data_IF_406879083725
#
_entry.id   IF_406879083725
#
_cell.length_a   1.000
_cell.length_b   1.000
_cell.length_c   1.000
_cell.angle_alpha   90.00
_cell.angle_beta   90.00
_cell.angle_gamma   90.00
#
_symmetry.space_group_name_H-M   'P 1'
#
loop_
_entity.id
_entity.type
_entity.pdbx_description
1 polymer ?
#
# COMPACT_ATOMS: atom_id res chain seq x y z
N UNK A 1 8.42 -15.93 11.20
CA UNK A 1 8.15 -14.36 11.71
C UNK A 1 6.88 -14.30 12.39
N UNK A 2 6.95 -13.58 13.78
CA UNK A 2 6.24 -13.44 14.12
C UNK A 2 5.37 -11.85 13.11
N UNK A 3 4.00 -11.84 13.68
CA UNK A 3 3.39 -10.35 12.58
C UNK A 3 3.95 -9.09 13.15
N UNK A 4 4.60 -8.34 13.24
CA UNK A 4 4.71 -7.21 14.42
C UNK A 4 4.49 -6.11 13.68
N UNK A 5 3.68 -5.09 13.95
CA UNK A 5 3.31 -3.76 13.63
C UNK A 5 2.84 -3.88 12.48
N UNK A 6 3.36 -4.03 11.32
CA UNK A 6 2.92 -3.82 10.09
C UNK A 6 2.72 -4.90 9.35
N UNK A 7 1.14 -4.98 8.53
CA UNK A 7 0.92 -6.23 8.11
C UNK A 7 1.37 -6.74 6.77
N UNK A 8 0.96 -5.50 5.69
CA UNK A 8 0.99 -5.55 4.40
C UNK A 8 0.84 -3.94 4.07
N UNK A 9 0.88 -3.72 2.65
CA UNK A 9 0.70 -3.03 1.74
C UNK A 9 -0.64 -3.34 1.31
N UNK A 10 -1.36 -2.38 2.04
CA UNK A 10 -3.46 -2.25 2.07
C UNK A 10 -3.85 -1.38 0.97
N UNK A 11 -3.57 0.10 0.44
CA UNK A 11 -3.60 0.90 -0.84
C UNK A 11 -3.02 1.55 -1.03
N UNK A 12 -3.08 2.27 -2.06
CA UNK A 12 -2.11 3.12 -2.96
C UNK A 12 -3.02 3.76 -4.23
N UNK A 13 -2.79 4.55 -3.70
CA UNK A 13 -3.51 6.37 -4.50
C UNK A 13 -2.55 6.83 -5.81
N UNK A 14 -2.81 6.45 -6.98
CA UNK A 14 -2.04 7.22 -8.06
C UNK A 14 -3.26 7.90 -8.46
N UNK A 15 -2.61 8.77 -9.61
CA UNK A 15 -2.45 9.70 -10.44
C UNK A 15 -3.06 9.14 -11.98
N UNK A 16 -3.99 9.71 -12.61
CA UNK A 16 -3.99 9.03 -13.66
C UNK A 16 -4.62 10.05 -14.54
N UNK A 17 -4.42 10.10 -15.71
CA UNK A 17 -4.31 11.45 -16.82
C UNK A 17 -5.73 10.83 -17.68
N UNK A 18 -6.29 9.91 -17.62
CA UNK A 18 -7.69 9.79 -18.07
C UNK A 18 -8.11 9.06 -17.53
N UNK A 19 -9.65 9.01 -16.74
CA UNK A 19 -10.24 7.99 -16.46
C UNK A 19 -10.93 6.99 -16.78
N UNK A 20 -11.37 6.95 -18.38
CA UNK A 20 -11.82 5.98 -18.93
C UNK A 20 -10.92 5.11 -19.73
N UNK A 21 -9.27 5.86 -20.19
CA UNK A 21 -8.32 4.75 -19.94
C UNK A 21 -7.73 3.91 -19.11
N UNK A 22 -8.05 4.93 -17.91
CA UNK A 22 -7.22 3.97 -17.01
C UNK A 22 -8.48 2.66 -16.56
N UNK A 23 -10.19 3.01 -16.44
CA UNK A 23 -10.44 1.72 -16.00
C UNK A 23 -10.85 0.82 -17.52
N UNK A 24 -10.66 1.34 -18.63
CA UNK A 24 -9.92 0.13 -19.40
C UNK A 24 -9.06 -0.66 -19.12
N UNK A 25 -7.87 0.01 -18.84
CA UNK A 25 -6.45 -0.83 -18.00
C UNK A 25 -6.61 -1.95 -17.05
N UNK A 26 -7.33 -0.91 -15.75
CA UNK A 26 -7.28 -1.48 -14.61
C UNK A 26 -8.70 -2.41 -14.24
N UNK A 27 -9.71 -1.81 -14.88
CA UNK A 27 -11.19 -2.78 -14.84
C UNK A 27 -10.94 -3.75 -15.70
N UNK A 28 -10.41 -3.78 -17.16
CA UNK A 28 -10.79 -4.64 -17.84
C UNK A 28 -9.48 -5.73 -18.46
N UNK A 29 -8.61 -4.74 -18.72
CA UNK A 29 -7.57 -5.83 -19.03
C UNK A 29 -7.30 -6.37 -17.68
N UNK A 30 -6.29 -5.54 -16.74
CA UNK A 30 -5.80 -6.05 -15.65
C UNK A 30 -6.88 -7.04 -14.95
N UNK A 31 -8.67 -7.00 -14.92
CA UNK A 31 -9.54 -7.50 -14.52
C UNK A 31 -10.16 -7.22 -13.17
N UNK A 32 -9.72 -5.83 -12.34
CA UNK A 32 -9.69 -5.52 -10.88
C UNK A 32 -11.44 -5.13 -10.77
N UNK A 33 -11.67 -5.19 -9.60
CA UNK A 33 -13.39 -4.72 -9.75
C UNK A 33 -13.34 -3.44 -9.04
N UNK A 34 -14.37 -2.72 -9.95
CA UNK A 34 -14.44 -1.31 -9.36
C UNK A 34 -15.51 -1.53 -8.29
N UNK A 35 -15.29 -1.06 -6.89
CA UNK A 35 -16.13 -1.50 -6.05
C UNK A 35 -16.77 0.46 -5.54
N UNK A 36 -16.47 1.80 -5.95
CA UNK A 36 -16.87 2.25 -5.59
C UNK A 36 -16.41 3.36 -6.63
N UNK A 37 -17.31 4.15 -7.07
CA UNK A 37 -16.75 5.71 -7.45
C UNK A 37 -17.44 6.89 -6.55
N UNK A 38 -16.61 8.03 -6.23
CA UNK A 38 -17.25 9.06 -5.22
C UNK A 38 -17.80 10.41 -6.53
N UNK A 39 -17.62 10.78 -4.66
CA UNK A 39 -18.09 12.73 -5.77
C UNK A 39 -17.40 13.59 -6.41
N UNK A 40 -16.20 13.11 -6.17
CA UNK A 40 -14.59 13.75 -6.82
C UNK A 40 -14.38 13.03 -7.95
N UNK A 41 -15.25 11.95 -8.49
CA UNK A 41 -14.63 11.30 -9.73
C UNK A 41 -13.51 10.12 -9.37
N UNK A 42 -13.40 10.17 -8.26
CA UNK A 42 -12.53 8.84 -7.74
C UNK A 42 -12.83 7.52 -8.08
N UNK A 43 -11.74 6.72 -8.43
CA UNK A 43 -12.52 5.43 -8.79
C UNK A 43 -11.62 4.55 -7.94
N UNK A 44 -12.27 2.97 -7.18
CA UNK A 44 -12.22 2.65 -6.27
C UNK A 44 -12.02 1.17 -6.68
N UNK A 45 -10.90 0.52 -6.63
CA UNK A 45 -10.10 -1.11 -7.41
C UNK A 45 -10.26 -1.87 -6.68
N UNK A 46 -10.17 -2.63 -6.61
CA UNK A 46 -9.76 -4.19 -5.60
C UNK A 46 -9.37 -5.62 -6.66
N UNK A 47 -8.10 -6.18 -6.34
CA UNK A 47 -8.66 -7.47 -7.22
C UNK A 47 -9.21 -8.57 -6.22
N UNK A 48 -9.02 -9.75 -7.35
CA UNK A 48 -10.35 -10.29 -6.71
C UNK A 48 -10.38 -11.37 -5.40
N UNK A 49 -9.07 -11.55 -5.21
CA UNK A 49 -8.29 -12.38 -3.70
C UNK A 49 -8.27 -11.02 -2.63
N UNK A 50 -8.78 -9.64 -2.95
CA UNK A 50 -8.36 -9.28 -1.75
C UNK A 50 -10.07 -8.95 -1.15
N UNK A 51 -9.58 -9.14 0.38
CA UNK A 51 -11.12 -9.01 1.39
C UNK A 51 -10.86 -7.52 2.01
N UNK A 52 -10.27 -6.56 1.54
CA UNK A 52 -10.52 -5.20 2.01
C UNK A 52 -11.32 -4.45 1.19
N UNK A 53 -12.15 -3.71 1.17
CA UNK A 53 -13.01 -2.83 0.04
C UNK A 53 -12.71 -2.24 -1.39
N UNK A 54 -11.07 -2.39 -0.83
CA UNK A 54 -10.00 -1.75 -1.97
C UNK A 54 -9.01 -1.87 -1.79
N UNK A 55 -7.93 -1.96 -2.60
CA UNK A 55 -6.54 -1.65 -2.95
C UNK A 55 -5.70 -1.00 -3.73
N UNK A 56 -6.37 -0.02 -4.57
CA UNK A 56 -6.48 0.64 -5.53
C UNK A 56 -7.16 2.07 -5.44
N UNK A 57 -6.92 3.21 -5.49
CA UNK A 57 -7.52 4.38 -5.68
C UNK A 57 -7.15 4.77 -6.74
N UNK A 58 -7.49 5.27 -8.33
CA UNK A 58 -7.53 6.23 -9.19
C UNK A 58 -7.83 7.49 -9.05
N UNK A 59 -7.11 8.23 -9.15
CA UNK A 59 -7.73 9.92 -9.26
C UNK A 59 -7.09 10.52 -10.39
N UNK A 60 -8.20 10.99 -11.08
CA UNK A 60 -8.13 12.30 -12.25
C UNK A 60 -7.15 13.44 -11.94
N UNK A 61 -5.96 13.39 -12.59
CA UNK A 61 -5.14 14.65 -12.84
C UNK A 61 -4.14 15.17 -13.90
N UNK A 62 -3.28 16.35 -14.48
CA UNK A 62 -2.86 16.58 -15.38
C UNK A 62 -1.38 16.35 -14.95
N UNK A 63 -0.97 15.29 -13.99
CA UNK A 63 0.28 14.52 -14.69
C UNK A 63 0.19 13.07 -13.35
N UNK A 64 0.77 11.94 -13.88
CA UNK A 64 0.44 10.95 -13.68
C UNK A 64 1.66 10.81 -12.05
N UNK A 65 1.45 9.75 -11.50
CA UNK A 65 2.25 9.59 -10.17
C UNK A 65 1.51 9.36 -9.02
N UNK A 66 2.16 8.91 -7.57
CA UNK A 66 1.59 8.39 -6.39
C UNK A 66 1.41 9.56 -6.02
N UNK A 67 -0.07 9.78 -4.96
CA UNK A 67 -0.65 10.73 -4.32
C UNK A 67 -0.10 9.91 -2.59
N UNK A 68 -0.40 8.75 -2.70
CA UNK A 68 0.42 7.87 -1.20
C UNK A 68 -0.24 6.87 -1.21
N UNK A 69 0.65 5.70 -0.69
CA UNK A 69 0.72 4.54 -0.34
C UNK A 69 0.07 4.48 1.42
N UNK A 70 -1.07 3.60 1.38
CA UNK A 70 -0.73 2.80 3.44
C UNK A 70 -0.90 1.29 3.67
N UNK A 71 0.37 0.95 4.59
CA UNK A 71 0.23 0.05 5.27
C UNK A 71 -1.00 -0.35 5.88
N UNK A 72 -1.68 -1.42 6.39
CA UNK A 72 -2.73 -1.95 7.49
C UNK A 72 -1.57 -2.85 8.54
N UNK A 73 -2.21 -2.09 10.01
CA UNK A 73 -1.59 -2.45 10.76
C UNK A 73 -2.13 -3.52 11.52
N UNK A 74 -1.99 -4.06 12.69
CA UNK A 74 -3.40 -5.28 13.38
C UNK A 74 -3.91 -4.58 14.04
N UNK A 75 -3.79 -3.67 14.60
CA UNK A 75 -5.19 -2.60 15.31
C UNK A 75 -4.87 -1.60 15.51
N UNK A 76 -5.85 -0.88 16.10
CA UNK A 76 -5.51 0.66 16.76
C UNK A 76 -4.72 0.79 17.90
N UNK A 77 -4.88 -0.25 18.29
CA UNK A 77 -3.19 -0.23 19.57
C UNK A 77 -2.12 0.21 18.98
N UNK A 78 -1.74 -0.76 18.01
CA UNK A 78 -0.57 -0.75 16.76
C UNK A 78 -0.54 0.71 16.22
N UNK A 79 -1.23 1.63 16.11
CA UNK A 79 -1.15 2.79 15.26
C UNK A 79 -0.81 3.76 17.27
N UNK A 80 -1.30 3.67 18.23
CA UNK A 80 -0.80 4.88 19.11
C UNK A 80 0.35 4.37 19.45
N UNK A 81 1.29 3.28 19.32
CA UNK A 81 2.06 2.21 19.57
C UNK A 81 3.42 2.65 18.82
N UNK A 82 2.69 3.25 17.46
CA UNK A 82 4.17 3.86 16.39
C UNK A 82 4.25 5.01 16.54
N UNK A 83 3.15 5.80 16.46
CA UNK A 83 2.97 7.22 16.50
C UNK A 83 3.90 7.92 17.04
N UNK A 84 4.38 7.53 18.53
CA UNK A 84 5.41 8.12 19.24
C UNK A 84 7.19 8.07 18.81
N UNK A 85 7.20 6.49 18.25
CA UNK A 85 8.57 6.05 17.59
C UNK A 85 8.78 7.02 16.50
N UNK A 86 7.63 7.42 15.60
CA UNK A 86 7.78 7.71 14.32
C UNK A 86 7.95 9.17 15.03
N UNK A 87 7.71 9.97 15.89
CA UNK A 87 7.61 11.29 16.53
C UNK A 87 9.42 11.49 16.45
N UNK A 88 9.92 10.38 17.25
CA UNK A 88 10.89 10.30 18.08
C UNK A 88 12.39 10.08 16.86
N UNK A 89 11.73 9.26 15.47
CA UNK A 89 12.79 9.20 14.54
C UNK A 89 12.90 10.75 13.80
N UNK A 90 11.97 11.29 13.88
CA UNK A 90 11.86 12.88 13.29
C UNK A 90 10.77 13.26 12.31
N UNK A 91 9.58 12.59 12.15
CA UNK A 91 8.84 12.72 11.39
C UNK A 91 7.42 13.45 12.07
N UNK A 92 6.92 14.23 11.52
CA UNK A 92 5.44 15.14 11.60
C UNK A 92 4.80 14.14 11.58
N UNK A 93 3.79 13.50 11.86
CA UNK A 93 2.26 12.75 12.24
C UNK A 93 1.32 13.76 12.36
N UNK A 94 0.44 13.55 10.84
CA UNK A 94 -0.90 13.56 10.79
C UNK A 94 -1.84 13.22 11.39
N UNK A 95 -2.97 13.04 12.37
CA UNK A 95 -4.18 12.30 12.49
C UNK A 95 -5.32 12.69 11.23
N UNK A 96 -5.30 11.48 10.53
CA UNK A 96 -7.09 11.60 10.04
C UNK A 96 -7.94 10.46 10.54
N UNK A 97 -8.98 11.33 10.96
CA UNK A 97 -10.12 11.13 11.49
C UNK A 97 -10.83 9.73 10.22
N UNK A 98 -11.51 8.82 11.37
CA UNK A 98 -12.36 8.13 10.28
C UNK A 98 -13.15 8.39 9.79
N UNK A 99 -13.81 7.35 8.26
CA UNK A 99 -14.23 7.84 7.10
C UNK A 99 -14.06 8.67 6.67
N UNK A 100 -12.84 9.54 6.87
CA UNK A 100 -12.43 10.53 6.20
C UNK A 100 -11.52 9.81 4.36
N UNK A 101 -11.26 8.99 4.21
CA UNK A 101 -10.55 8.02 3.44
C UNK A 101 -12.06 6.78 3.66
N UNK A 102 -12.31 6.76 2.25
CA UNK A 102 -13.98 5.56 2.19
C UNK A 102 -13.47 4.54 3.05
N UNK A 103 -14.13 4.02 3.54
CA UNK A 103 -14.31 2.62 4.20
C UNK A 103 -13.43 2.25 4.97
N UNK A 104 -12.87 3.48 5.50
CA UNK A 104 -11.46 3.39 6.46
C UNK A 104 -11.49 3.66 7.69
N UNK A 105 -11.08 3.09 8.77
CA UNK A 105 -10.73 3.67 10.18
C UNK A 105 -10.13 5.00 10.33
N UNK A 106 -9.51 5.19 11.20
CA UNK A 106 -8.65 6.31 11.59
C UNK A 106 -7.47 6.32 11.06
N UNK A 107 -6.35 7.18 10.36
CA UNK A 107 -5.17 6.91 10.19
C UNK A 107 -4.25 7.92 11.01
N UNK A 108 -2.93 7.07 10.55
CA UNK A 108 -1.77 7.79 10.36
C UNK A 108 -0.92 8.44 9.06
N UNK A 109 -1.28 9.61 8.85
CA UNK A 109 0.09 9.87 7.41
C UNK A 109 1.42 10.62 8.26
N UNK A 110 2.09 10.80 7.52
CA UNK A 110 3.63 11.36 7.21
C UNK A 110 4.30 11.60 6.55
N UNK A 111 5.16 11.85 6.21
CA UNK A 111 6.46 11.88 4.77
C UNK A 111 7.48 11.38 5.34
N UNK A 112 7.47 9.97 4.50
CA UNK A 112 8.87 9.12 4.11
C UNK A 112 10.23 10.75 3.91
N UNK A 113 11.57 9.73 4.81
CA UNK A 113 12.54 10.76 4.22
C UNK A 113 12.79 11.09 2.51
N UNK A 114 12.31 9.91 1.61
CA UNK A 114 12.39 9.98 0.55
C UNK A 114 11.34 10.62 -0.45
N UNK A 115 10.56 11.39 0.55
CA UNK A 115 9.40 12.61 0.03
C UNK A 115 8.23 11.96 0.05
N UNK A 116 7.76 10.76 -0.16
CA UNK A 116 6.67 9.63 -0.21
C UNK A 116 5.46 9.98 0.66
N UNK A 117 4.22 10.23 0.51
CA UNK A 117 3.14 10.36 2.04
C UNK A 117 3.33 9.03 1.99
N UNK A 118 3.09 8.61 3.55
CA UNK A 118 2.91 7.34 3.90
C UNK A 118 1.80 7.20 4.69
N UNK A 119 1.08 6.09 4.51
CA UNK A 119 -0.27 6.08 5.71
C UNK A 119 -0.17 4.85 6.24
N UNK A 120 -0.80 4.79 7.67
CA UNK A 120 -1.11 3.72 8.62
C UNK A 120 -2.24 3.70 8.78
N UNK A 121 -2.80 2.51 8.64
CA UNK A 121 -4.72 1.99 9.27
C UNK A 121 -5.08 0.77 9.51
N UNK A 122 -5.62 0.55 10.73
CA UNK A 122 -5.88 -0.72 11.09
C UNK A 122 -7.12 -1.48 10.38
N UNK A 123 -8.06 -0.83 10.32
CA UNK A 123 -9.36 -1.33 9.67
C UNK A 123 -9.75 -0.40 8.60
N UNK A 124 -10.25 -1.48 7.67
CA UNK A 124 -10.88 -1.40 6.22
C UNK A 124 -12.25 -2.05 6.35
N UNK A 125 -13.83 -1.60 5.85
CA UNK A 125 -14.36 -2.42 5.76
C UNK A 125 -14.02 -3.71 4.32
N UNK A 126 -14.59 -4.74 5.12
CA UNK A 126 -14.40 -5.77 4.52
C UNK A 126 -15.28 -6.44 4.14
N UNK A 127 -15.25 -6.39 2.18
CA UNK A 127 -15.78 -6.94 1.46
C UNK A 127 -15.99 -8.27 1.02
N UNK A 128 -14.81 -8.86 1.07
CA UNK A 128 -14.59 -10.30 1.13
C UNK A 128 -14.30 -10.65 -0.45
N UNK A 129 -13.61 -12.18 -0.46
CA UNK A 129 -13.56 -12.21 -2.22
C UNK A 129 -14.07 -13.17 -2.72
N UNK A 130 -15.86 -12.87 -2.16
CA UNK A 130 -16.84 -14.00 -2.37
C UNK A 130 -16.84 -15.18 -2.70
N UNK A 131 -15.49 -16.10 -1.84
CA UNK A 131 -15.41 -16.83 -1.74
C UNK A 131 -15.79 -17.12 0.29
N UNK A 132 -16.81 -18.14 1.09
CA UNK A 132 -17.05 -18.26 2.11
C UNK A 132 -15.91 -18.82 2.83
N UNK A 133 -16.65 -18.14 4.31
CA UNK A 133 -14.60 -18.41 5.41
C UNK A 133 -15.33 -19.48 6.74
N UNK A 134 -16.26 -20.76 5.94
CA UNK A 134 -16.50 -21.59 6.40
C UNK A 134 -15.88 -22.88 5.04
N UNK A 135 -15.06 -23.89 4.74
CA UNK A 135 -14.88 -24.65 4.22
C UNK A 135 -15.10 -24.12 2.77
N UNK A 136 -14.31 -22.99 2.48
CA UNK A 136 -14.22 -22.49 0.64
C UNK A 136 -14.00 -23.21 -0.21
N UNK A 137 -13.85 -23.31 -1.59
CA UNK A 137 -13.56 -23.91 -2.79
C UNK A 137 -12.30 -22.90 -2.77
N UNK A 138 -11.17 -23.60 -3.91
CA UNK A 138 -10.16 -23.03 -3.97
C UNK A 138 -10.14 -21.46 -4.87
N UNK A 139 -11.34 -21.75 -6.08
CA UNK A 139 -11.43 -20.84 -7.09
C UNK A 139 -13.06 -20.15 -6.73
N UNK A 140 -13.32 -19.04 -6.94
CA UNK A 140 -14.16 -18.04 -6.77
C UNK A 140 -15.42 -18.98 -8.17
N UNK A 141 -16.41 -18.45 -8.38
CA UNK A 141 -17.42 -18.49 -8.97
C UNK A 141 -16.85 -17.79 -10.80
N UNK A 142 -17.85 -17.63 -11.73
CA UNK A 142 -17.31 -18.18 -12.86
C UNK A 142 -17.48 -16.76 -13.19
N UNK A 143 -16.59 -15.86 -13.64
CA UNK A 143 -16.37 -14.67 -14.20
C UNK A 143 -16.13 -13.71 -12.81
N UNK A 144 -15.57 -13.95 -11.79
CA UNK A 144 -15.26 -13.52 -10.52
C UNK A 144 -14.06 -13.23 -11.17
N UNK A 145 -12.67 -14.08 -11.33
CA UNK A 145 -11.30 -13.77 -11.95
C UNK A 145 -11.28 -13.29 -13.30
N UNK A 146 -11.10 -12.26 -13.93
CA UNK A 146 -10.99 -11.89 -15.56
C UNK A 146 -9.60 -11.00 -15.20
N UNK A 147 -9.35 -10.90 -16.81
CA UNK A 147 -8.96 -10.01 -17.43
C UNK A 147 -7.69 -11.12 -17.49
N UNK A 148 -6.23 -10.56 -16.79
CA UNK A 148 -4.80 -10.77 -16.44
C UNK A 148 -4.82 -11.50 -14.87
N UNK A 149 -5.60 -11.48 -14.53
CA UNK A 149 -6.08 -12.29 -13.11
C UNK A 149 -5.61 -11.76 -11.44
N UNK A 150 -5.30 -10.77 -11.86
CA UNK A 150 -4.17 -10.00 -10.95
C UNK A 150 -5.00 -10.29 -9.44
N UNK A 151 -4.31 -10.60 -8.52
CA UNK A 151 -5.35 -11.86 -7.34
C UNK A 151 -5.05 -10.51 -5.97
N UNK A 152 -3.68 -9.49 -6.16
CA UNK A 152 -3.51 -8.88 -4.86
C UNK A 152 -2.74 -7.58 -5.53
N UNK A 153 -2.78 -6.67 -4.79
CA UNK A 153 -1.53 -5.88 -4.10
C UNK A 153 -0.07 -6.48 -3.14
N UNK A 154 0.65 -6.28 -4.17
CA UNK A 154 1.93 -7.42 -3.87
C UNK A 154 3.12 -6.46 -3.09
N UNK A 155 3.29 -5.40 -3.12
CA UNK A 155 4.45 -4.68 -3.24
C UNK A 155 4.47 -2.95 -3.40
N UNK A 156 5.31 -2.31 -3.11
CA UNK A 156 5.73 -0.88 -3.59
C UNK A 156 6.96 -1.19 -3.93
N UNK A 157 7.45 -0.27 -5.53
CA UNK A 157 8.77 -0.06 -5.38
C UNK A 157 8.46 1.93 -5.63
N UNK A 158 9.44 2.50 -4.82
CA UNK A 158 9.58 4.06 -4.36
C UNK A 158 10.99 4.49 -5.02
N UNK A 159 10.80 5.56 -6.02
CA UNK A 159 12.15 6.29 -6.45
C UNK A 159 12.39 7.64 -5.77
N UNK A 160 13.53 7.74 -5.39
CA UNK A 160 13.80 9.08 -4.89
C UNK A 160 14.71 9.36 -4.26
N UNK A 161 14.95 10.30 -3.50
CA UNK A 161 16.42 10.53 -2.44
C UNK A 161 16.14 9.47 -1.20
N UNK A 162 17.31 10.04 -0.40
CA UNK A 162 17.50 9.40 0.81
C UNK A 162 16.73 8.20 1.10
N UNK A 163 17.10 7.11 0.24
CA UNK A 163 16.68 5.84 0.50
C UNK A 163 16.84 5.11 2.00
N UNK A 164 18.50 5.02 2.32
CA UNK A 164 18.85 4.51 3.52
C UNK A 164 18.23 4.79 4.83
N UNK A 165 17.88 6.31 4.50
CA UNK A 165 17.09 6.86 5.91
C UNK A 165 15.52 6.37 5.87
N UNK A 166 15.13 6.30 4.88
CA UNK A 166 13.79 5.30 4.51
C UNK A 166 14.00 4.23 4.80
N UNK A 167 15.46 3.19 4.43
CA UNK A 167 15.36 1.74 4.80
C UNK A 167 15.52 2.25 6.50
N UNK A 168 16.34 2.82 7.06
CA UNK A 168 16.47 3.08 8.50
C UNK A 168 15.16 2.97 9.39
N UNK A 169 14.49 4.00 8.97
CA UNK A 169 12.79 4.37 9.24
C UNK A 169 12.11 2.47 9.20
N UNK A 170 11.94 2.28 8.66
CA UNK A 170 11.33 0.51 8.09
C UNK A 170 12.18 -0.29 9.10
N UNK A 171 13.03 -0.32 9.27
CA UNK A 171 13.98 -1.37 10.04
C UNK A 171 13.40 -0.92 11.78
N UNK A 172 13.87 0.14 11.86
CA UNK A 172 14.18 0.59 13.67
C UNK A 172 12.81 1.05 14.02
N UNK A 173 11.74 1.20 12.73
CA UNK A 173 10.99 2.00 13.86
C UNK A 173 9.24 0.55 13.01
N UNK A 174 9.69 0.46 12.19
CA UNK A 174 8.54 -0.51 11.64
C UNK A 174 9.13 -2.18 11.84
N UNK A 175 9.94 -2.58 12.50
CA UNK A 175 10.70 -3.72 12.70
C UNK A 175 10.40 -4.47 11.18
N UNK A 176 11.09 -4.11 9.74
CA UNK A 176 11.15 -4.81 8.73
C UNK A 176 12.29 -5.48 8.71
N UNK A 177 12.73 -5.94 7.86
CA UNK A 177 14.14 -7.19 7.73
C UNK A 177 14.58 -6.31 5.99
N UNK A 178 15.56 -5.77 6.22
CA UNK A 178 16.44 -6.05 5.01
C UNK A 178 16.88 -7.39 4.27
N UNK A 179 15.85 -7.52 3.09
CA UNK A 179 16.23 -8.84 2.44
C UNK A 179 17.69 -8.63 1.34
N UNK A 180 17.19 -7.62 0.38
CA UNK A 180 18.68 -7.50 -0.71
C UNK A 180 18.76 -5.84 -0.72
N UNK A 181 19.60 -5.71 -0.88
CA UNK A 181 20.66 -4.50 -1.47
C UNK A 181 21.76 -4.53 -2.77
N UNK A 182 21.26 -3.43 -3.60
CA UNK A 182 21.84 -3.07 -3.94
C UNK A 182 23.19 -1.89 -3.68
N UNK A 183 24.32 -1.82 -3.77
CA UNK A 183 25.24 -0.86 -3.90
C UNK A 183 26.58 -0.50 -5.09
N UNK A 184 26.29 1.04 -4.98
CA UNK A 184 27.57 1.14 -6.40
C UNK A 184 28.89 0.07 -5.46
N UNK A 185 29.74 0.12 -6.75
CA UNK A 185 31.15 -0.84 -6.15
C UNK A 185 32.15 0.06 -5.88
N UNK A 186 31.93 1.36 -6.44
CA UNK A 186 33.33 2.53 -6.18
C UNK A 186 32.65 2.74 -4.77
N UNK A 187 31.90 3.15 -4.73
CA UNK A 187 31.47 4.79 -3.88
C UNK A 187 30.64 3.97 -2.89
N UNK A 188 30.17 2.85 -2.60
CA UNK A 188 29.42 2.10 -1.02
C UNK A 188 27.98 2.51 -1.42
N UNK A 189 27.44 3.52 -2.24
CA UNK A 189 26.63 4.37 -1.98
C UNK A 189 24.96 3.38 -2.12
N UNK A 190 24.17 3.32 -1.47
CA UNK A 190 22.80 2.06 -1.79
C UNK A 190 22.35 2.62 -3.09
N UNK A 191 21.98 1.69 -3.92
CA UNK A 191 20.70 2.00 -5.41
C UNK A 191 19.77 1.88 -5.37
N UNK A 192 19.53 -0.16 -4.38
CA UNK A 192 18.18 -0.29 -4.25
C UNK A 192 18.22 -0.76 -3.43
N UNK A 193 17.32 -1.14 -2.26
CA UNK A 193 17.11 -1.33 -1.19
C UNK A 193 15.51 -1.94 -1.09
N UNK A 194 15.42 -3.53 -0.58
CA UNK A 194 14.50 -4.34 -0.45
C UNK A 194 13.73 -4.44 1.13
N UNK A 195 12.90 -4.12 1.51
CA UNK A 195 12.38 -4.94 2.49
C UNK A 195 11.19 -5.47 3.21
N UNK A 196 11.16 -5.97 3.67
CA UNK A 196 10.12 -7.36 3.90
C UNK A 196 9.43 -6.99 5.50
N UNK A 197 8.23 -6.99 5.59
CA UNK A 197 7.31 -7.56 7.01
C UNK A 197 6.44 -8.73 7.19
N UNK A 198 6.99 -9.48 5.57
CA UNK A 198 6.06 -10.63 5.72
C UNK A 198 7.31 -11.75 5.08
N UNK A 199 6.73 -13.07 4.82
CA UNK A 199 7.35 -14.28 3.88
C UNK A 199 7.58 -13.72 2.25
N UNK A 200 7.29 -12.85 1.98
CA UNK A 200 7.54 -12.39 0.54
C UNK A 200 8.96 -12.12 0.63
N UNK A 201 9.72 -11.65 -0.85
CA UNK A 201 11.42 -11.17 -0.22
C UNK A 201 10.90 -9.74 -0.14
N UNK A 202 9.79 -8.80 -0.51
CA UNK A 202 10.22 -7.55 -0.07
C UNK A 202 8.53 -7.06 -0.18
N UNK A 203 7.85 -5.73 0.70
CA UNK A 203 7.09 -5.59 1.13
C UNK A 203 6.75 -3.93 0.50
N UNK A 204 8.05 -3.26 0.58
CA UNK A 204 8.54 -2.43 0.13
C UNK A 204 10.08 -2.56 -0.54
N UNK A 205 10.05 -1.29 -1.78
CA UNK A 205 11.38 -1.02 -1.87
C UNK A 205 11.45 0.13 -2.16
N UNK A 206 13.01 0.50 -2.12
CA UNK A 206 13.53 2.15 -2.14
C UNK A 206 13.84 2.07 -3.62
N UNK A 207 14.56 3.00 -4.36
CA UNK A 207 15.58 3.11 -5.41
C UNK A 207 16.28 4.48 -5.52
N UNK A 208 17.06 4.43 -5.94
CA UNK A 208 17.82 6.07 -5.62
C UNK A 208 17.50 7.23 -6.98
N UNK A 209 16.86 8.29 -7.39
CA UNK A 209 16.23 8.51 -8.24
C UNK A 209 16.58 9.94 -8.08
#
# INVERSE_FOLDING_TARGET
MALRGLLRLGEVAVRVLDMGEAREHYGKRMGLHEVMTDAAGQVYYKAWDEHDHHCLVLREADSSGMDYFAFKVFDDATLDELEPKIRAFGLQVEHIAAGVYPKSGRRLQFTLPSGHLMQLYAHKEQSGNSLGVLNPGVLPDEGVIRGFRINRLDHALLGGVDIDESARLFTEVFGFDLSERLIDAEGGQSLALFLSCSTKPHDIAFVLQ
#
